data_IF_790183282715
#
_entry.id   IF_790183282715
#
_cell.length_a   1.000
_cell.length_b   1.000
_cell.length_c   1.000
_cell.angle_alpha   90.00
_cell.angle_beta   90.00
_cell.angle_gamma   90.00
#
_symmetry.space_group_name_H-M   'P 1'
#
loop_
_entity.id
_entity.type
_entity.pdbx_description
1 polymer ?
#
# COMPACT_ATOMS: atom_id res chain seq x y z
N UNK A 1 12.84 14.66 -14.51
CA UNK A 1 12.64 14.00 -13.16
C UNK A 1 12.78 12.57 -12.93
N UNK A 2 14.04 12.10 -11.72
CA UNK A 2 14.58 11.39 -12.24
C UNK A 2 13.97 10.37 -10.48
N UNK A 3 12.89 9.30 -11.29
CA UNK A 3 12.15 8.88 -9.44
C UNK A 3 12.61 7.39 -9.06
N UNK A 4 12.66 7.01 -8.14
CA UNK A 4 13.22 5.54 -7.87
C UNK A 4 12.21 5.00 -7.16
N UNK A 5 11.56 4.04 -7.33
CA UNK A 5 10.73 3.23 -6.91
C UNK A 5 11.00 1.89 -6.15
N UNK A 6 11.01 1.73 -4.81
CA UNK A 6 11.09 0.53 -4.10
C UNK A 6 10.36 -0.29 -4.12
N UNK A 7 10.13 -1.53 -4.14
CA UNK A 7 9.23 -2.88 -3.89
C UNK A 7 8.29 -2.96 -5.23
N UNK A 8 9.06 -2.87 -6.43
CA UNK A 8 8.14 -2.88 -7.73
C UNK A 8 7.72 -4.55 -7.84
N UNK A 9 8.56 -5.34 -7.83
CA UNK A 9 7.65 -6.88 -7.25
C UNK A 9 6.47 -6.63 -6.74
N UNK A 10 5.85 -6.05 -5.77
CA UNK A 10 4.77 -5.65 -5.10
C UNK A 10 3.98 -4.85 -6.16
N UNK A 11 2.41 -4.72 -5.40
CA UNK A 11 1.26 -4.41 -6.17
C UNK A 11 1.41 -3.17 -6.58
N UNK A 12 1.63 -2.03 -5.45
CA UNK A 12 1.69 -0.73 -5.64
C UNK A 12 2.93 -0.36 -6.75
N UNK A 13 4.22 -0.68 -6.73
CA UNK A 13 5.91 -0.58 -6.67
C UNK A 13 5.43 -0.96 -8.76
N UNK A 14 4.71 -1.60 -8.61
CA UNK A 14 4.23 -1.96 -10.45
C UNK A 14 3.17 -0.88 -11.45
N UNK A 15 2.46 -0.90 -10.01
CA UNK A 15 1.50 0.38 -10.63
C UNK A 15 2.46 1.88 -11.49
N UNK A 16 2.71 1.82 -9.86
CA UNK A 16 3.64 3.22 -10.01
C UNK A 16 4.46 3.66 -11.14
N UNK A 17 5.69 2.53 -11.24
CA UNK A 17 5.83 2.44 -12.75
C UNK A 17 5.75 2.70 -14.15
N UNK A 18 4.28 2.13 -13.85
CA UNK A 18 3.40 1.87 -15.10
C UNK A 18 3.09 3.13 -15.49
N UNK A 19 2.48 3.96 -14.14
CA UNK A 19 2.31 5.43 -14.23
C UNK A 19 3.23 6.46 -14.91
N UNK A 20 4.13 6.22 -14.08
CA UNK A 20 5.50 7.12 -14.34
C UNK A 20 5.87 7.47 -16.13
N UNK A 21 6.17 5.70 -16.49
CA UNK A 21 5.88 5.87 -18.05
C UNK A 21 4.89 6.14 -18.83
N UNK A 22 3.62 5.83 -18.41
CA UNK A 22 2.33 6.68 -19.16
C UNK A 22 2.79 7.97 -19.10
N UNK A 23 3.07 8.55 -17.94
CA UNK A 23 3.37 10.09 -17.66
C UNK A 23 4.61 10.91 -18.47
N UNK A 24 5.45 10.19 -18.97
CA UNK A 24 6.82 10.28 -19.62
C UNK A 24 7.81 10.45 -18.78
N UNK A 25 7.86 10.26 -17.23
CA UNK A 25 8.83 9.96 -16.54
C UNK A 25 9.75 8.79 -16.45
N UNK A 26 10.90 9.23 -16.46
CA UNK A 26 11.99 8.28 -15.94
C UNK A 26 12.04 7.55 -14.63
N UNK A 27 11.99 6.36 -14.53
CA UNK A 27 11.93 5.80 -13.15
C UNK A 27 12.59 4.69 -13.37
N UNK A 28 13.42 4.41 -12.19
CA UNK A 28 14.21 2.93 -12.01
C UNK A 28 13.58 2.32 -10.56
N UNK A 29 13.21 1.04 -11.15
CA UNK A 29 12.27 0.14 -10.29
C UNK A 29 13.81 -0.67 -9.40
N UNK A 30 13.22 -0.94 -7.71
CA UNK A 30 14.34 -1.66 -7.39
C UNK A 30 13.32 -2.59 -6.27
N UNK A 31 14.11 -3.59 -5.80
CA UNK A 31 13.84 -4.96 -5.18
C UNK A 31 15.09 -5.87 -4.51
N UNK A 32 14.71 -6.43 -3.56
CA UNK A 32 15.50 -7.76 -3.25
C UNK A 32 16.10 -8.54 -4.08
N UNK A 33 14.89 -9.19 -4.88
CA UNK A 33 15.48 -10.01 -6.38
C UNK A 33 16.18 -9.54 -7.02
N UNK A 34 16.73 -10.12 -8.02
CA UNK A 34 17.87 -9.90 -9.23
C UNK A 34 17.43 -9.83 -9.77
N UNK A 35 16.38 -10.17 -10.51
CA UNK A 35 15.51 -9.27 -11.40
C UNK A 35 13.89 -9.20 -11.35
N UNK A 36 13.52 -7.85 -11.82
CA UNK A 36 11.76 -7.80 -11.87
C UNK A 36 11.00 -9.26 -11.92
N UNK A 37 10.63 -9.83 -10.82
CA UNK A 37 9.56 -10.94 -10.86
C UNK A 37 7.83 -10.41 -10.92
N UNK A 38 7.60 -9.94 -10.87
CA UNK A 38 5.89 -9.57 -10.78
C UNK A 38 5.39 -9.70 -12.53
N UNK A 39 4.79 -9.46 -12.34
CA UNK A 39 3.55 -9.65 -13.62
C UNK A 39 4.08 -9.13 -15.02
N UNK A 40 4.37 -10.27 -16.18
CA UNK A 40 5.38 -9.68 -17.01
C UNK A 40 4.18 -9.37 -18.28
N UNK A 41 3.62 -8.56 -18.18
CA UNK A 41 2.38 -7.94 -19.38
C UNK A 41 2.73 -6.83 -20.29
N UNK A 42 4.33 -7.25 -20.68
CA UNK A 42 4.37 -6.10 -21.39
C UNK A 42 4.64 -4.47 -20.79
N UNK A 43 4.33 -3.70 -19.84
CA UNK A 43 4.13 -3.06 -19.03
C UNK A 43 5.16 -2.18 -19.00
N UNK A 44 5.65 -0.89 -18.60
CA UNK A 44 6.62 -0.30 -18.60
C UNK A 44 7.70 -0.99 -17.35
N UNK A 45 6.92 -1.49 -16.11
CA UNK A 45 8.19 -1.82 -15.52
C UNK A 45 9.04 -2.85 -15.63
N UNK A 46 8.50 -3.80 -16.76
CA UNK A 46 9.82 -5.40 -17.56
C UNK A 46 10.48 -4.15 -18.59
N UNK A 47 10.53 -2.72 -18.66
CA UNK A 47 11.26 -2.35 -19.86
C UNK A 47 12.20 -1.15 -19.33
N UNK A 48 11.78 -0.84 -18.13
CA UNK A 48 12.37 0.17 -17.38
C UNK A 48 13.49 -0.38 -16.73
N UNK A 49 14.78 0.40 -16.46
CA UNK A 49 16.06 0.13 -15.70
C UNK A 49 15.44 -0.21 -13.98
N UNK A 50 16.18 -1.40 -13.67
CA UNK A 50 15.92 -2.11 -12.86
C UNK A 50 17.29 -2.43 -11.83
N UNK A 51 17.22 -2.10 -10.60
CA UNK A 51 18.64 -2.56 -9.60
C UNK A 51 18.08 -2.89 -8.79
N UNK A 52 18.65 -4.27 -8.45
CA UNK A 52 18.48 -5.09 -7.44
C UNK A 52 19.40 -4.36 -5.58
N UNK A 53 18.32 -3.93 -5.16
CA UNK A 53 18.74 -3.73 -3.69
C UNK A 53 18.34 -3.93 -2.13
N UNK A 54 18.66 -4.66 -1.48
CA UNK A 54 18.26 -4.41 -0.11
C UNK A 54 18.09 -3.38 0.79
N UNK A 55 17.12 -2.76 1.15
CA UNK A 55 16.81 -1.36 1.92
C UNK A 55 17.41 -1.42 3.21
N UNK A 56 17.65 -2.86 3.57
CA UNK A 56 18.58 -3.42 5.00
C UNK A 56 19.45 -2.96 5.20
N UNK A 57 20.39 -2.88 3.68
CA UNK A 57 21.67 -2.93 3.50
C UNK A 57 21.72 -1.74 3.23
N UNK A 58 22.29 -0.41 4.66
CA UNK A 58 22.85 0.88 4.56
C UNK A 58 23.72 1.31 3.47
N UNK A 59 24.58 0.70 3.28
CA UNK A 59 26.20 1.03 2.44
C UNK A 59 25.84 0.65 0.45
N UNK A 60 24.56 0.17 0.15
CA UNK A 60 23.73 -0.19 -0.68
C UNK A 60 23.16 0.65 -1.01
N UNK A 61 22.23 0.74 -0.12
CA UNK A 61 20.86 1.96 -0.46
C UNK A 61 21.76 3.44 -0.32
N UNK A 62 22.67 3.51 0.17
CA UNK A 62 23.61 5.25 0.06
C UNK A 62 24.06 5.16 -1.01
N UNK A 63 25.02 4.07 -1.47
CA UNK A 63 25.83 4.11 -2.86
C UNK A 63 24.96 4.25 -4.26
N UNK A 64 23.65 3.20 -4.54
CA UNK A 64 22.80 3.01 -5.44
C UNK A 64 22.11 4.49 -5.21
N UNK A 65 21.41 5.50 -4.41
CA UNK A 65 20.75 6.20 -4.74
C UNK A 65 21.89 7.96 -4.75
N UNK A 66 23.07 7.71 -4.74
CA UNK A 66 24.36 8.36 -4.89
C UNK A 66 24.22 8.87 -6.52
N UNK A 67 24.30 7.19 -7.12
CA UNK A 67 24.76 7.42 -8.63
C UNK A 67 23.61 8.04 -9.26
N UNK A 68 22.52 7.12 -8.77
CA UNK A 68 21.22 7.79 -9.43
C UNK A 68 20.92 9.20 -10.16
N UNK A 69 21.38 10.04 -8.94
CA UNK A 69 20.66 11.90 -9.26
C UNK A 69 19.51 11.65 -9.20
N UNK A 70 18.83 11.45 -8.08
CA UNK A 70 17.50 11.30 -7.72
C UNK A 70 16.57 12.45 -7.37
N UNK A 71 15.48 12.74 -7.86
CA UNK A 71 14.92 14.03 -7.92
C UNK A 71 14.09 13.39 -6.54
N UNK A 72 13.29 12.03 -6.54
CA UNK A 72 12.26 11.41 -5.63
C UNK A 72 12.34 10.01 -5.30
N UNK A 73 12.18 9.35 -4.40
CA UNK A 73 11.93 8.19 -3.93
C UNK A 73 10.52 8.22 -3.69
N UNK A 74 9.99 7.34 -4.42
CA UNK A 74 8.90 6.38 -4.07
C UNK A 74 8.80 5.45 -3.19
N UNK A 75 8.83 4.64 -1.83
CA UNK A 75 9.09 3.81 -0.92
C UNK A 75 7.71 3.32 -1.05
N UNK A 76 7.50 1.97 -2.15
CA UNK A 76 6.92 0.94 -1.44
C UNK A 76 6.81 -0.28 -0.94
N UNK A 77 8.53 -0.69 -0.44
CA UNK A 77 9.01 -1.70 -0.12
C UNK A 77 8.25 -1.76 1.53
N UNK A 78 8.32 -2.88 1.70
CA UNK A 78 7.36 -3.33 3.19
C UNK A 78 7.39 -4.56 3.44
N UNK A 79 7.57 -5.17 4.73
CA UNK A 79 6.52 -6.47 5.02
C UNK A 79 5.50 -5.98 5.63
N UNK A 80 4.58 -7.00 4.37
CA UNK A 80 3.38 -6.57 4.96
C UNK A 80 2.49 -8.23 5.40
N UNK A 81 3.10 -9.45 5.80
CA UNK A 81 2.46 -10.24 6.15
C UNK A 81 2.17 -10.40 7.80
N UNK A 82 0.77 -9.59 8.16
CA UNK A 82 0.42 -9.06 9.39
C UNK A 82 0.92 -9.72 10.11
N UNK A 83 -0.19 -11.29 10.21
CA UNK A 83 -0.09 -12.18 11.18
C UNK A 83 0.98 -13.14 11.25
N UNK A 84 2.60 -13.05 10.44
CA UNK A 84 3.69 -13.48 10.43
C UNK A 84 4.53 -12.45 10.92
N UNK A 85 4.10 -11.41 11.85
CA UNK A 85 4.88 -10.38 11.78
C UNK A 85 4.88 -10.46 13.72
N UNK A 86 3.78 -11.14 13.93
CA UNK A 86 3.44 -11.41 15.54
C UNK A 86 4.42 -12.65 15.87
N UNK A 87 4.98 -13.53 14.94
CA UNK A 87 5.77 -14.59 14.97
C UNK A 87 7.21 -13.67 15.94
N UNK A 88 7.24 -13.97 16.85
CA UNK A 88 8.76 -13.31 17.49
C UNK A 88 10.13 -13.38 17.20
N UNK A 89 9.88 -15.16 15.81
CA UNK A 89 11.10 -15.12 15.03
C UNK A 89 11.25 -14.56 13.38
N UNK A 90 10.48 -13.84 13.35
CA UNK A 90 10.04 -13.07 12.28
C UNK A 90 10.54 -11.59 12.58
N UNK A 91 9.85 -10.70 13.86
CA UNK A 91 10.13 -9.52 14.10
C UNK A 91 11.56 -8.70 13.71
N UNK A 92 12.22 -9.53 14.28
CA UNK A 92 13.55 -8.66 13.69
C UNK A 92 13.95 -8.53 12.04
N UNK A 93 13.23 -8.88 11.27
CA UNK A 93 13.64 -8.80 10.20
C UNK A 93 12.00 -7.63 9.55
N UNK A 94 10.87 -8.28 10.11
CA UNK A 94 10.02 -6.96 10.14
C UNK A 94 10.80 -5.77 10.70
N UNK A 95 11.21 -5.38 11.76
CA UNK A 95 12.04 -4.27 11.75
C UNK A 95 13.21 -3.88 11.37
N UNK A 96 13.58 -4.83 10.89
CA UNK A 96 15.12 -4.10 9.72
C UNK A 96 14.40 -3.98 8.35
N UNK A 97 13.07 -4.07 8.36
CA UNK A 97 12.53 -3.41 6.92
C UNK A 97 11.98 -2.82 6.85
N UNK A 98 10.76 -2.58 7.72
CA UNK A 98 9.70 -1.25 8.09
C UNK A 98 10.35 -0.18 8.86
N UNK A 99 11.30 -0.56 9.32
CA UNK A 99 12.12 0.56 10.17
C UNK A 99 13.21 1.01 9.70
N UNK A 100 14.21 0.07 9.74
CA UNK A 100 15.35 0.28 9.77
C UNK A 100 15.51 0.49 8.26
N UNK A 101 15.34 -0.13 7.57
CA UNK A 101 15.33 -0.01 5.67
C UNK A 101 14.83 1.34 5.52
N UNK A 102 13.37 1.76 6.39
CA UNK A 102 13.26 3.30 5.30
C UNK A 102 13.74 4.12 6.08
N UNK A 103 14.32 4.04 7.53
CA UNK A 103 15.75 4.82 7.86
C UNK A 103 16.98 4.89 6.97
N UNK A 104 17.22 4.32 6.24
CA UNK A 104 18.46 4.29 5.60
C UNK A 104 17.95 4.96 4.25
N UNK A 105 17.00 4.36 3.22
CA UNK A 105 16.11 5.52 2.54
C UNK A 105 15.90 6.83 2.63
N UNK A 106 15.39 7.05 4.00
CA UNK A 106 15.21 8.43 4.29
C UNK A 106 16.73 9.00 4.41
N UNK A 107 17.95 8.92 4.87
CA UNK A 107 19.26 9.48 4.97
C UNK A 107 19.52 9.51 3.61
N UNK A 108 19.48 8.83 3.20
CA UNK A 108 19.81 8.61 1.51
C UNK A 108 19.09 9.62 0.62
N UNK A 109 18.11 10.43 0.73
CA UNK A 109 17.11 10.71 0.10
C UNK A 109 17.61 12.24 0.58
N UNK A 110 18.04 12.45 1.69
CA UNK A 110 18.62 13.47 2.60
C UNK A 110 19.42 13.82 2.05
N UNK A 111 20.76 13.20 1.54
CA UNK A 111 21.94 13.43 1.05
C UNK A 111 22.03 13.98 -0.29
N UNK A 112 20.85 13.33 -0.90
CA UNK A 112 21.11 13.65 -2.10
C UNK A 112 19.77 14.76 -2.83
N UNK A 113 18.61 15.91 -1.81
CA UNK A 113 18.10 16.78 -1.54
C UNK A 113 16.90 16.31 -2.13
N UNK A 114 16.53 14.69 -2.33
CA UNK A 114 15.24 14.11 -2.76
C UNK A 114 14.43 14.11 -1.94
N UNK A 115 13.27 14.52 -2.09
CA UNK A 115 11.81 14.32 -1.90
C UNK A 115 11.16 12.76 -1.72
N UNK A 116 10.52 12.41 -0.55
CA UNK A 116 10.00 11.03 0.01
C UNK A 116 8.69 10.86 -0.66
N UNK A 117 8.00 9.64 -1.27
CA UNK A 117 6.64 9.45 -0.57
C UNK A 117 6.88 8.22 -0.20
N UNK A 118 6.79 8.42 1.39
CA UNK A 118 6.62 7.16 2.25
C UNK A 118 4.57 6.36 2.45
N UNK A 119 5.18 4.65 1.93
CA UNK A 119 3.70 4.27 1.94
C UNK A 119 3.34 3.66 3.70
N UNK A 120 2.25 4.32 3.91
CA UNK A 120 1.76 3.83 5.51
C UNK A 120 0.50 3.05 5.87
N UNK A 121 0.05 3.03 6.72
CA UNK A 121 -1.25 2.37 6.90
C UNK A 121 -2.06 2.70 7.91
N UNK A 122 -3.26 2.63 8.03
CA UNK A 122 -4.33 2.93 9.03
C UNK A 122 -4.12 2.23 10.32
N UNK A 123 -3.49 0.81 10.18
CA UNK A 123 -2.69 0.38 11.54
C UNK A 123 -2.00 0.98 12.58
N UNK A 124 -1.61 2.20 11.88
CA UNK A 124 -1.04 2.87 13.45
C UNK A 124 -1.79 3.68 14.06
N UNK A 125 -2.90 3.89 14.23
CA UNK A 125 -3.78 3.89 14.93
C UNK A 125 -4.52 2.41 15.87
N UNK A 126 -5.55 3.17 17.22
CA UNK A 126 -5.26 1.64 17.77
C UNK A 126 -7.37 1.42 17.78
N UNK A 127 -8.14 1.62 16.04
CA UNK A 127 -8.81 1.00 15.47
C UNK A 127 -10.19 0.76 16.11
N UNK A 128 -9.78 1.72 16.96
CA UNK A 128 -11.64 1.88 17.72
C UNK A 128 -12.82 3.04 17.36
N UNK A 129 -13.30 2.63 17.85
CA UNK A 129 -14.77 3.61 17.47
C UNK A 129 -15.54 4.09 15.67
N UNK A 130 -15.85 5.04 15.50
CA UNK A 130 -16.38 4.94 14.27
C UNK A 130 -16.41 5.89 13.50
N UNK A 131 -15.34 6.77 14.40
CA UNK A 131 -15.02 8.36 13.48
C UNK A 131 -14.12 8.32 12.70
N UNK A 132 -14.00 8.74 11.56
CA UNK A 132 -13.00 8.60 10.16
C UNK A 132 -11.48 9.59 10.82
N UNK A 133 -10.60 8.53 10.81
CA UNK A 133 -9.38 9.23 11.05
C UNK A 133 -8.84 9.98 10.55
N UNK A 134 -8.54 11.43 10.78
CA UNK A 134 -7.89 12.82 10.47
C UNK A 134 -6.12 12.49 9.65
N UNK A 135 -6.04 13.12 9.02
CA UNK A 135 -4.39 12.51 8.30
C UNK A 135 -3.82 13.49 8.84
N UNK A 136 -3.34 14.60 9.92
CA UNK A 136 -2.70 14.91 10.74
C UNK A 136 -3.07 14.28 12.43
N UNK A 137 -3.82 13.38 12.81
CA UNK A 137 -4.35 12.71 14.01
C UNK A 137 -2.72 12.12 14.10
N UNK A 138 -2.42 12.14 15.61
CA UNK A 138 -1.55 11.95 16.08
C UNK A 138 -1.27 11.02 17.21
N UNK A 139 -2.67 10.54 17.48
CA UNK A 139 -3.25 9.41 18.63
C UNK A 139 -2.92 8.11 18.21
N UNK A 140 -1.61 7.82 18.23
CA UNK A 140 -1.29 6.58 17.38
C UNK A 140 -1.24 5.32 18.67
N UNK A 141 -1.64 4.63 18.43
CA UNK A 141 -1.99 3.04 19.28
C UNK A 141 -2.03 1.79 18.52
N UNK A 142 -0.80 1.65 17.67
CA UNK A 142 -0.86 0.48 16.95
C UNK A 142 -1.76 -0.83 17.90
N UNK A 143 -2.08 -1.67 17.37
CA UNK A 143 -3.05 -2.88 18.04
C UNK A 143 -1.95 -4.63 17.85
N UNK A 144 -1.02 -4.59 16.54
CA UNK A 144 -0.24 -5.54 16.42
C UNK A 144 1.43 -4.24 15.89
N UNK A 145 2.45 -5.66 16.04
CA UNK A 145 3.88 -5.82 15.81
C UNK A 145 4.04 -4.63 13.93
N UNK A 146 3.18 -5.71 12.85
CA UNK A 146 3.35 -4.66 11.89
C UNK A 146 2.63 -3.46 12.05
N UNK A 147 1.73 -2.59 12.82
CA UNK A 147 1.60 -1.64 12.89
C UNK A 147 2.39 -0.45 13.63
N UNK A 148 2.81 -1.37 14.70
CA UNK A 148 3.87 -0.63 15.29
C UNK A 148 5.32 -0.56 14.26
N UNK A 149 5.70 -1.41 13.38
CA UNK A 149 6.66 -1.06 12.87
C UNK A 149 6.67 -0.03 11.74
N UNK A 150 5.57 0.10 10.93
CA UNK A 150 4.84 0.85 10.10
C UNK A 150 4.78 2.62 11.13
N UNK A 151 4.82 2.73 11.88
CA UNK A 151 4.66 4.14 12.51
C UNK A 151 6.03 4.36 12.92
N UNK A 152 6.67 3.22 13.32
CA UNK A 152 8.00 3.48 13.33
C UNK A 152 9.08 3.71 11.81
N UNK A 153 8.40 3.54 10.82
CA UNK A 153 8.92 4.09 9.57
C UNK A 153 8.10 5.47 9.40
N UNK A 154 6.89 5.74 9.53
CA UNK A 154 6.63 7.25 9.61
C UNK A 154 7.58 7.97 10.12
N UNK A 155 7.83 7.77 11.93
CA UNK A 155 8.82 8.72 12.47
C UNK A 155 9.84 8.66 12.11
N UNK A 156 10.59 7.54 11.18
CA UNK A 156 11.89 7.47 10.28
C UNK A 156 12.37 8.73 9.31
N UNK A 157 11.04 8.79 8.69
CA UNK A 157 11.08 9.75 7.31
C UNK A 157 10.64 11.15 7.95
N UNK A 158 9.81 11.52 8.96
CA UNK A 158 9.27 12.62 9.36
C UNK A 158 10.37 13.61 10.51
N UNK A 159 11.31 12.98 10.94
CA UNK A 159 12.32 12.98 11.79
C UNK A 159 13.52 13.79 10.70
N UNK A 160 13.79 12.66 9.44
CA UNK A 160 14.84 12.98 8.66
C UNK A 160 15.22 13.52 7.60
N UNK A 161 13.28 14.01 7.46
CA UNK A 161 13.20 14.96 5.87
C UNK A 161 12.22 16.17 6.13
N UNK A 162 12.51 17.04 5.61
CA UNK A 162 11.35 17.90 5.55
C UNK A 162 10.40 18.07 4.01
N UNK A 163 10.61 17.29 3.06
CA UNK A 163 10.11 17.29 1.71
C UNK A 163 10.02 15.57 1.60
N UNK A 164 9.14 15.31 2.67
CA UNK A 164 8.29 14.15 2.42
C UNK A 164 6.71 14.37 2.27
N UNK A 165 5.92 13.23 1.78
CA UNK A 165 4.34 12.44 1.91
C UNK A 165 4.50 11.47 2.97
N UNK A 166 3.58 11.32 3.56
CA UNK A 166 3.39 10.07 4.04
C UNK A 166 1.80 9.64 3.85
N UNK A 167 1.41 8.37 3.33
CA UNK A 167 0.25 8.22 2.79
C UNK A 167 -0.06 7.24 2.91
N UNK A 168 -0.92 7.33 3.98
CA UNK A 168 -2.05 6.10 4.71
C UNK A 168 -3.02 5.32 4.04
N UNK A 169 -2.82 4.09 3.46
CA UNK A 169 -3.63 3.53 2.81
C UNK A 169 -4.85 2.13 3.69
N UNK A 170 -5.35 2.00 3.31
CA UNK A 170 -6.61 0.58 3.81
C UNK A 170 -6.79 -0.74 2.88
N UNK A 171 -6.77 -1.53 3.08
CA UNK A 171 -7.03 -2.79 2.13
C UNK A 171 -7.04 -2.60 0.68
N UNK A 172 -5.36 -3.16 0.45
CA UNK A 172 -4.96 -2.90 -0.44
C UNK A 172 -4.81 -4.19 -1.61
N UNK A 173 -5.67 -3.63 -3.20
CA UNK A 173 -5.61 -4.49 -4.27
C UNK A 173 -4.95 -4.04 -5.47
N UNK A 174 -4.18 -5.37 -6.17
CA UNK A 174 -3.69 -5.07 -7.42
C UNK A 174 -3.45 -5.76 -8.07
N UNK A 175 -2.70 -6.00 -9.47
CA UNK A 175 -2.51 -7.32 -10.15
C UNK A 175 -1.41 -8.39 -9.35
N UNK A 176 -0.07 -7.47 -9.12
CA UNK A 176 0.84 -8.09 -8.52
C UNK A 176 0.59 -8.91 -7.43
N UNK A 177 1.12 -9.93 -7.42
CA UNK A 177 0.69 -10.56 -5.41
C UNK A 177 -0.19 -11.14 -5.44
N UNK A 178 -0.27 -11.06 -3.90
CA UNK A 178 -1.73 -11.87 -3.66
C UNK A 178 -2.38 -10.63 -3.01
N UNK A 179 -3.78 -10.74 -2.83
CA UNK A 179 -4.92 -9.92 -2.06
C UNK A 179 -5.92 -10.63 -1.83
N UNK A 180 -7.42 -10.01 -0.81
CA UNK A 180 -8.25 -10.19 -0.60
C UNK A 180 -9.08 -10.49 -1.74
N UNK A 181 -9.33 -10.03 -2.93
CA UNK A 181 -10.11 -10.10 -3.85
C UNK A 181 -9.89 -11.20 -4.44
N UNK A 182 -8.41 -11.61 -4.68
CA UNK A 182 -7.60 -12.99 -5.59
C UNK A 182 -8.46 -14.15 -4.65
N UNK A 183 -8.36 -13.90 -3.32
CA UNK A 183 -8.42 -14.96 -2.27
C UNK A 183 -10.18 -15.08 -2.49
N UNK A 184 -10.76 -14.20 -2.20
CA UNK A 184 -12.40 -14.60 -2.56
C UNK A 184 -12.70 -15.08 -3.78
N UNK A 185 -11.97 -14.34 -5.09
CA UNK A 185 -12.37 -15.60 -5.97
C UNK A 185 -11.99 -16.83 -6.27
N UNK A 186 -10.90 -17.15 -5.62
CA UNK A 186 -10.63 -18.85 -5.53
C UNK A 186 -11.53 -19.25 -4.74
N UNK A 187 -11.81 -19.29 -3.48
CA UNK A 187 -12.98 -19.30 -2.28
C UNK A 187 -14.23 -19.71 -3.55
N UNK A 188 -14.59 -18.62 -3.78
CA UNK A 188 -15.92 -18.68 -4.58
C UNK A 188 -15.71 -19.31 -5.36
N UNK A 189 -15.29 -20.11 -6.49
CA UNK A 189 -15.04 -21.09 -6.90
C UNK A 189 -15.08 -22.76 -6.61
N UNK A 190 -14.83 -22.42 -5.37
CA UNK A 190 -15.01 -23.58 -4.80
C UNK A 190 -15.63 -23.98 -3.58
N UNK A 191 -16.57 -23.15 -3.31
CA UNK A 191 -17.24 -23.29 -2.38
C UNK A 191 -18.79 -22.41 -2.48
N UNK A 192 -19.92 -23.00 -1.80
CA UNK A 192 -21.24 -22.31 -2.56
C UNK A 192 -21.42 -21.35 -1.42
N UNK A 193 -20.62 -21.39 0.35
CA UNK A 193 -20.63 -20.56 1.04
C UNK A 193 -19.80 -19.84 1.59
N UNK A 194 -19.51 -18.80 1.98
CA UNK A 194 -18.11 -18.13 2.66
C UNK A 194 -18.56 -17.04 4.03
N UNK A 195 -18.30 -17.68 5.10
CA UNK A 195 -18.10 -16.56 6.64
C UNK A 195 -17.11 -15.39 6.13
N UNK A 196 -17.96 -14.45 6.03
CA UNK A 196 -16.93 -12.92 6.04
C UNK A 196 -16.94 -11.88 7.00
N UNK A 197 -15.99 -11.96 7.71
CA UNK A 197 -15.96 -10.41 9.11
C UNK A 197 -17.19 -9.31 8.68
N UNK A 198 -17.79 -9.03 9.26
CA UNK A 198 -18.98 -7.71 9.46
C UNK A 198 -18.80 -6.44 9.87
N UNK A 199 -17.61 -6.63 11.37
CA UNK A 199 -17.44 -5.68 12.24
C UNK A 199 -16.29 -4.87 11.93
N UNK A 200 -15.32 -5.03 11.25
CA UNK A 200 -13.98 -4.55 10.62
C UNK A 200 -14.52 -3.47 9.50
N UNK A 201 -14.44 -2.25 9.73
CA UNK A 201 -15.39 -1.17 8.38
C UNK A 201 -13.74 -0.42 7.85
N UNK A 202 -14.07 -0.49 7.15
CA UNK A 202 -12.86 0.91 6.44
C UNK A 202 -13.03 0.95 4.55
N UNK A 203 -12.19 1.35 3.84
CA UNK A 203 -12.51 1.00 2.40
C UNK A 203 -11.12 0.92 1.13
N UNK A 204 -11.80 0.29 0.45
CA UNK A 204 -10.19 -0.94 0.07
C UNK A 204 -9.57 0.78 -0.86
N UNK A 205 -7.95 -0.10 -1.74
CA UNK A 205 -7.39 0.81 -2.23
C UNK A 205 -7.02 -0.31 -3.15
N UNK A 206 -6.99 0.79 -4.42
CA UNK A 206 -7.12 0.19 -6.19
C UNK A 206 -5.68 0.36 -5.92
N UNK A 207 -4.87 -0.34 -6.27
CA UNK A 207 -3.25 0.53 -6.16
C UNK A 207 -2.60 1.34 -7.67
N UNK A 208 -3.72 0.94 -8.56
CA UNK A 208 -3.60 1.51 -9.93
C UNK A 208 -3.98 3.03 -10.15
N UNK A 209 -5.38 3.38 -9.07
CA UNK A 209 -5.78 4.51 -8.75
C UNK A 209 -4.91 5.55 -7.67
N UNK A 210 -3.88 4.86 -6.80
CA UNK A 210 -3.32 5.48 -6.18
C UNK A 210 -1.51 5.72 -6.72
N UNK A 211 -1.46 4.84 -7.19
CA UNK A 211 -0.47 4.96 -8.23
C UNK A 211 -0.73 6.56 -9.14
N UNK A 212 -1.40 6.54 -9.80
CA UNK A 212 -1.79 8.05 -10.17
C UNK A 212 -1.96 9.22 -9.18
N UNK A 213 -2.18 9.14 -7.88
CA UNK A 213 -2.36 9.92 -7.15
C UNK A 213 -0.89 10.65 -6.73
N UNK A 214 -0.01 9.58 -6.50
CA UNK A 214 1.46 9.45 -6.23
C UNK A 214 2.06 10.51 -6.86
N UNK A 215 1.75 9.79 -8.16
CA UNK A 215 2.84 10.55 -9.28
C UNK A 215 1.79 11.73 -9.57
N UNK A 216 0.63 12.43 -9.18
CA UNK A 216 0.19 13.93 -9.42
C UNK A 216 1.17 14.22 -7.99
N UNK A 217 1.68 13.90 -6.93
CA UNK A 217 2.06 14.27 -5.58
C UNK A 217 3.60 14.61 -5.61
N UNK A 218 4.27 13.85 -7.10
CA UNK A 218 5.61 14.16 -6.88
C UNK A 218 6.00 15.65 -8.11
N UNK A 219 4.70 16.37 -8.44
CA UNK A 219 4.68 17.85 -9.30
C UNK A 219 4.52 18.86 -8.07
N UNK A 220 4.38 18.16 -6.76
CA UNK A 220 3.70 19.16 -6.17
C UNK A 220 4.78 19.43 -4.77
N UNK A 221 5.29 20.34 -4.12
CA UNK A 221 5.36 20.63 -2.51
C UNK A 221 4.73 20.50 -1.56
N UNK A 222 3.20 19.82 -2.20
CA UNK A 222 2.35 19.91 -0.54
C UNK A 222 2.57 18.85 0.51
N UNK A 223 4.04 18.88 1.09
CA UNK A 223 4.28 17.44 1.76
C UNK A 223 3.26 17.35 3.39
N UNK A 224 3.54 16.25 3.37
CA UNK A 224 2.95 16.13 4.89
C UNK A 224 2.18 14.42 4.75
N UNK A 225 1.03 14.89 5.84
CA UNK A 225 0.75 13.43 6.53
C UNK A 225 -1.14 13.36 5.13
N UNK A 226 -1.50 12.09 4.29
CA UNK A 226 -2.11 12.36 3.69
C UNK A 226 -2.94 10.60 4.00
N UNK A 227 -4.42 10.69 3.80
CA UNK A 227 -5.02 9.72 3.98
C UNK A 227 -5.43 9.70 2.10
N UNK A 228 -5.59 7.88 1.67
CA UNK A 228 -5.43 7.84 0.27
C UNK A 228 -6.41 6.34 0.20
N UNK A 229 -7.39 6.31 -0.07
CA UNK A 229 -8.09 4.97 -0.24
C UNK A 229 -9.63 5.35 -0.96
N UNK A 230 -9.51 4.62 -2.08
CA UNK A 230 -10.73 4.75 -3.19
C UNK A 230 -12.21 5.49 -2.16
N UNK A 231 -12.81 6.25 -3.07
CA UNK A 231 -14.30 6.68 -2.59
C UNK A 231 -14.99 5.71 -2.69
N UNK A 232 -16.73 5.90 -2.94
CA UNK A 232 -18.19 4.98 -2.17
C UNK A 232 -17.96 4.90 -0.58
N UNK A 233 -17.58 5.41 0.48
CA UNK A 233 -18.27 5.28 1.84
C UNK A 233 -16.87 4.30 2.29
N UNK A 234 -17.63 4.10 3.43
CA UNK A 234 -17.17 3.09 4.28
C UNK A 234 -17.69 1.76 4.20
N UNK A 235 -17.30 0.71 4.21
CA UNK A 235 -18.21 -0.59 4.18
C UNK A 235 -17.38 -1.54 4.83
N UNK A 236 -17.86 -2.90 5.31
CA UNK A 236 -17.50 -4.21 6.03
C UNK A 236 -16.61 -4.90 5.04
N UNK A 237 -15.52 -6.14 5.02
CA UNK A 237 -15.15 -6.77 4.20
C UNK A 237 -15.88 -7.96 3.89
N UNK A 238 -17.35 -8.07 4.69
CA UNK A 238 -18.51 -8.71 4.18
C UNK A 238 -19.26 -8.09 2.79
N UNK A 239 -19.52 -6.62 2.92
CA UNK A 239 -19.67 -5.91 2.12
C UNK A 239 -19.19 -5.87 1.08
N UNK A 240 -18.22 -6.16 0.62
CA UNK A 240 -16.86 -5.82 -0.42
C UNK A 240 -16.56 -7.33 -0.97
N UNK A 241 -16.61 -8.28 -0.24
CA UNK A 241 -17.06 -9.53 -0.69
C UNK A 241 -18.03 -9.59 -1.52
N UNK A 242 -19.38 -9.10 -1.34
CA UNK A 242 -20.88 -9.15 -1.44
C UNK A 242 -20.58 -8.44 -3.27
N UNK A 243 -20.15 -7.58 -3.55
CA UNK A 243 -19.71 -6.59 -4.61
C UNK A 243 -18.89 -7.30 -5.70
N UNK A 244 -17.99 -7.90 -4.90
CA UNK A 244 -16.72 -8.48 -5.57
C UNK A 244 -17.46 -9.83 -6.09
N UNK A 245 -18.38 -10.84 -5.42
CA UNK A 245 -18.87 -11.67 -5.89
C UNK A 245 -20.01 -11.19 -7.47
N UNK A 246 -21.03 -10.40 -6.95
CA UNK A 246 -21.73 -9.62 -7.53
C UNK A 246 -21.04 -8.92 -8.97
N UNK A 247 -20.07 -8.80 -8.89
CA UNK A 247 -19.63 -8.11 -10.92
C UNK A 247 -18.82 -9.32 -11.09
N UNK A 248 -18.15 -10.38 -10.39
CA UNK A 248 -17.48 -11.45 -10.81
C UNK A 248 -18.75 -12.30 -11.59
N UNK A 249 -19.93 -12.37 -11.19
CA UNK A 249 -20.98 -13.48 -11.38
C UNK A 249 -21.15 -14.60 -10.62
N UNK A 250 -20.68 -14.47 -9.58
CA UNK A 250 -20.73 -15.66 -8.60
C UNK A 250 -22.04 -15.72 -7.77
N UNK A 251 -22.18 -16.62 -7.46
CA UNK A 251 -23.98 -17.09 -6.98
C UNK A 251 -23.86 -17.32 -4.85
N UNK A 252 -21.76 -17.69 -5.05
CA UNK A 252 -21.73 -17.71 -3.39
C UNK A 252 -22.07 -17.34 -2.27
N UNK A 253 -22.64 -17.64 -1.37
CA UNK A 253 -23.69 -17.27 -0.36
C UNK A 253 -22.46 -16.73 0.69
N UNK A 254 -22.34 -15.38 0.81
CA UNK A 254 -21.69 -14.60 1.92
C UNK A 254 -22.49 -14.60 2.84
N UNK A 255 -21.91 -15.16 3.89
CA UNK A 255 -22.53 -15.04 5.97
C UNK A 255 -21.66 -14.07 6.39
N UNK A 256 -22.44 -13.25 7.34
CA UNK A 256 -21.60 -12.37 7.78
C UNK A 256 -21.54 -13.14 9.37
N UNK A 257 -20.01 -12.76 9.72
CA UNK A 257 -19.92 -12.99 11.07
C UNK A 257 -19.58 -11.84 11.59
N UNK A 258 -19.08 -11.93 13.34
CA UNK A 258 -18.10 -10.52 13.71
C UNK A 258 -16.63 -11.71 13.79
N UNK A 259 -16.26 -10.95 13.94
CA UNK A 259 -14.27 -11.01 14.06
C UNK A 259 -14.08 -12.04 15.10
N UNK A 260 -14.78 -11.65 16.28
CA UNK A 260 -15.15 -12.86 17.37
C UNK A 260 -15.58 -13.85 17.12
N UNK A 261 -16.96 -14.47 16.45
CA UNK A 261 -17.10 -15.32 15.95
C UNK A 261 -16.39 -16.47 14.75
N UNK A 262 -15.34 -15.62 13.74
CA UNK A 262 -14.48 -16.04 12.73
C UNK A 262 -13.32 -16.52 13.78
N UNK A 263 -12.45 -15.65 14.06
CA UNK A 263 -11.12 -16.35 15.41
C UNK A 263 -10.22 -16.73 14.68
N UNK A 264 -9.68 -16.34 13.15
CA UNK A 264 -9.15 -17.30 12.71
C UNK A 264 -7.61 -15.98 12.69
N UNK A 265 -7.79 -14.95 13.27
CA UNK A 265 -6.65 -13.95 12.79
C UNK A 265 -5.62 -13.72 14.13
N UNK A 266 -4.61 -14.27 14.01
CA UNK A 266 -3.15 -14.22 15.13
C UNK A 266 -2.71 -12.96 15.38
N UNK A 267 -3.11 -11.73 14.03
CA UNK A 267 -2.76 -9.98 14.75
C UNK A 267 -4.33 -9.46 15.25
N UNK A 268 -4.40 -9.05 16.14
CA UNK A 268 -5.16 -7.61 16.25
C UNK A 268 -5.60 -7.17 15.00
N UNK A 269 -6.98 -7.09 14.61
CA UNK A 269 -7.22 -6.43 13.21
C UNK A 269 -8.28 -5.29 14.22
N UNK A 270 -7.78 -3.43 13.28
CA UNK A 270 -8.48 -2.76 13.78
C UNK A 270 -10.00 -2.80 13.43
N UNK A 271 -10.94 -2.47 13.85
CA UNK A 271 -12.34 -2.75 13.70
C UNK A 271 -12.84 -1.28 12.89
N UNK A 272 -12.47 -0.02 13.30
CA UNK A 272 -12.26 0.83 12.76
C UNK A 272 -10.74 1.83 11.76
N UNK A 273 -11.12 0.92 10.67
CA UNK A 273 -10.00 1.12 9.25
C UNK A 273 -10.80 2.82 8.54
N UNK A 274 -11.35 3.71 8.98
CA UNK A 274 -12.06 4.79 8.42
C UNK A 274 -11.33 5.89 8.44
N UNK A 275 -10.23 5.96 6.68
CA UNK A 275 -9.53 7.10 6.81
C UNK A 275 -10.06 8.63 6.29
N UNK A 276 -10.53 9.10 6.93
CA UNK A 276 -10.55 10.62 6.19
C UNK A 276 -9.63 11.02 4.96
N UNK A 277 -10.23 11.87 4.20
CA UNK A 277 -9.57 12.01 2.69
C UNK A 277 -10.05 13.46 2.75
N UNK A 278 -10.49 14.28 3.21
CA UNK A 278 -10.78 15.16 2.99
C UNK A 278 -9.92 16.82 2.67
N UNK A 279 -8.64 16.19 3.15
CA UNK A 279 -7.30 16.78 3.00
C UNK A 279 -6.96 16.53 1.36
N UNK A 280 -6.83 15.80 0.58
CA UNK A 280 -6.67 15.59 -0.78
C UNK A 280 -7.37 16.70 -1.34
N UNK A 281 -8.50 16.85 -1.31
CA UNK A 281 -9.15 17.70 -1.92
C UNK A 281 -8.45 19.34 -1.74
N UNK A 282 -8.47 19.33 -0.43
CA UNK A 282 -8.08 20.89 0.03
C UNK A 282 -6.45 21.61 -0.50
N UNK A 283 -5.96 20.15 -0.48
CA UNK A 283 -4.66 20.14 -1.22
C UNK A 283 -4.80 20.93 -2.66
N UNK A 284 -5.80 19.85 -3.39
CA UNK A 284 -5.93 20.35 -4.65
C UNK A 284 -6.20 18.96 -6.05
N UNK A 285 -5.79 18.06 -4.67
CA UNK A 285 -5.65 16.60 -5.41
C UNK A 285 -6.67 15.89 -6.14
N UNK A 286 -6.93 15.42 -6.89
CA UNK A 286 -8.22 14.32 -7.25
C UNK A 286 -8.06 13.35 -6.63
N UNK A 287 -9.40 12.92 -5.79
CA UNK A 287 -9.93 11.97 -4.92
C UNK A 287 -9.89 10.71 -6.03
N UNK A 288 -9.59 9.60 -5.23
CA UNK A 288 -9.57 8.06 -6.54
C UNK A 288 -10.81 7.68 -6.73
N UNK A 289 -11.12 7.31 -7.62
CA UNK A 289 -12.56 6.62 -8.35
C UNK A 289 -13.45 5.72 -6.96
N UNK A 290 -14.60 5.60 -7.28
CA UNK A 290 -15.14 4.43 -6.10
C UNK A 290 -14.43 3.38 -5.92
N UNK A 291 -15.09 2.80 -4.97
CA UNK A 291 -14.43 1.30 -4.99
C UNK A 291 -15.34 0.17 -6.02
N UNK A 292 -16.38 1.14 -5.94
CA UNK A 292 -17.36 -0.45 -7.06
C UNK A 292 -16.29 -0.30 -8.43
N UNK A 293 -16.39 1.13 -8.85
CA UNK A 293 -15.52 0.99 -10.06
C UNK A 293 -14.26 0.83 -10.47
N UNK A 294 -13.07 0.32 -9.45
CA UNK A 294 -12.01 -0.07 -9.07
C UNK A 294 -12.04 -1.69 -9.12
N UNK A 295 -13.28 -2.10 -8.57
CA UNK A 295 -13.23 -3.66 -8.68
C UNK A 295 -13.56 -4.00 -9.91
N UNK A 296 -14.62 -3.28 -10.66
CA UNK A 296 -14.86 -3.87 -11.64
C UNK A 296 -13.92 -3.91 -12.84
N UNK A 297 -12.91 -2.74 -12.21
CA UNK A 297 -11.61 -2.19 -13.53
C UNK A 297 -10.49 -2.99 -12.83
N UNK A 298 -10.60 -3.31 -11.90
CA UNK A 298 -9.53 -4.62 -11.77
C UNK A 298 -10.02 -6.11 -12.27
N UNK A 299 -11.47 -6.17 -11.81
CA UNK A 299 -11.74 -7.84 -12.18
C UNK A 299 -11.47 -7.89 -13.88
N UNK A 300 -11.92 -6.90 -14.89
CA UNK A 300 -11.46 -6.72 -15.73
C UNK A 300 -10.09 -7.20 -16.36
N UNK A 301 -9.12 -6.77 -15.68
CA UNK A 301 -7.59 -6.48 -15.43
C UNK A 301 -6.79 -7.99 -15.66
N UNK A 302 -7.79 -8.57 -14.44
CA UNK A 302 -7.04 -9.86 -13.77
C UNK A 302 -7.86 -10.53 -14.99
N UNK A 303 -8.31 -10.60 -15.77
CA UNK A 303 -8.94 -11.62 -17.27
C UNK A 303 -7.83 -11.02 -18.35
N UNK A 304 -7.73 -10.03 -18.19
CA UNK A 304 -6.44 -9.59 -19.51
C UNK A 304 -4.89 -10.11 -19.25
N UNK A 305 -4.87 -10.70 -17.46
CA UNK A 305 -3.35 -10.85 -17.26
C UNK A 305 -3.64 -12.54 -17.24
N UNK A 306 -4.37 -13.45 -17.73
CA UNK A 306 -4.26 -14.61 -18.13
C UNK A 306 -4.11 -15.76 -19.33
#
# INVERSE_FOLDING_TARGET
>A
MNVFVTGVNGQLGHDVMNELAKRGYEGVGTDIQPVYSGVMDDSAVTRMPYVQMDITNRAQVSSIIRELHLDVIVHCAAWTAVDAAEDEANRPKVKAINVDGVQNIADAAKLVDAKMIYISTDYVFDGQGETPWQPDCKDYAPLNYYGETKLGGEQAVARTLEKYFIVRIAWVFGLNGKNFIKTMLNVGKTHDTVRVVMDQIGTPTYTLDLARLLVDMLETEKYGYYHATNEGGYISWYDFTKEIYRQAGYTTKVVPVTSAEYGASVAARPFNSRLDKSKLLEAGFTPLPTWQDAVGRYLEALKNSI
#
